data_IF_078186281938
#
_entry.id   IF_078186281938
#
_cell.length_a   1.000
_cell.length_b   1.000
_cell.length_c   1.000
_cell.angle_alpha   90.00
_cell.angle_beta   90.00
_cell.angle_gamma   90.00
#
_symmetry.space_group_name_H-M   'P 1'
#
loop_
_entity.id
_entity.type
_entity.pdbx_description
1 polymer ?
#
# COMPACT_ATOMS: atom_id res chain seq x y z
N UNK A 1 -12.28 15.74 -34.61
CA UNK A 1 -11.54 15.16 -34.46
C UNK A 1 -11.84 14.49 -32.56
N UNK A 2 -12.91 13.69 -32.42
CA UNK A 2 -12.82 13.33 -30.88
C UNK A 2 -12.22 12.25 -30.97
N UNK A 3 -11.46 12.33 -29.53
CA UNK A 3 -10.71 11.50 -28.79
C UNK A 3 -11.65 11.01 -27.91
N UNK A 4 -11.86 9.22 -28.50
CA UNK A 4 -12.59 8.35 -27.82
C UNK A 4 -12.07 7.76 -26.85
N UNK A 5 -11.65 8.43 -25.42
CA UNK A 5 -10.82 8.36 -24.45
C UNK A 5 -10.73 6.78 -24.14
N UNK A 6 -8.80 6.09 -24.06
CA UNK A 6 -8.90 4.79 -23.42
C UNK A 6 -9.46 4.69 -22.68
N UNK A 7 -11.17 3.47 -22.60
CA UNK A 7 -11.18 2.87 -21.38
C UNK A 7 -10.04 2.11 -20.92
N UNK A 8 -9.61 1.42 -19.82
CA UNK A 8 -9.10 0.86 -19.51
C UNK A 8 -9.65 -1.02 -19.51
N UNK A 9 -8.82 -1.86 -20.18
CA UNK A 9 -9.69 -3.27 -19.97
C UNK A 9 -10.32 -3.88 -18.76
N UNK A 10 -11.26 -4.73 -18.91
CA UNK A 10 -12.04 -4.71 -17.94
C UNK A 10 -11.01 -5.78 -17.33
N UNK A 11 -11.27 -5.41 -15.48
CA UNK A 11 -10.31 -6.99 -15.04
C UNK A 11 -11.31 -8.06 -14.89
N UNK A 12 -12.35 -7.96 -15.39
CA UNK A 12 -13.21 -9.11 -15.14
C UNK A 12 -14.06 -9.11 -16.38
N UNK A 13 -14.23 -10.50 -16.97
CA UNK A 13 -14.67 -11.12 -17.88
C UNK A 13 -15.96 -11.66 -17.91
N UNK A 14 -17.25 -11.50 -18.46
CA UNK A 14 -18.07 -12.35 -18.48
C UNK A 14 -18.12 -13.67 -19.39
N UNK A 15 -18.58 -14.60 -19.00
CA UNK A 15 -18.24 -15.73 -20.03
C UNK A 15 -19.44 -16.38 -20.38
N UNK A 16 -20.64 -16.37 -19.46
CA UNK A 16 -21.89 -17.09 -19.44
C UNK A 16 -23.20 -15.77 -19.24
N UNK A 17 -23.22 -15.64 -20.46
CA UNK A 17 -24.47 -14.11 -20.28
C UNK A 17 -25.43 -14.75 -19.72
N UNK A 18 -26.02 -15.76 -19.89
CA UNK A 18 -27.12 -16.21 -19.24
C UNK A 18 -27.37 -17.28 -17.85
N UNK A 19 -26.53 -16.24 -17.01
CA UNK A 19 -26.66 -16.66 -15.46
C UNK A 19 -27.89 -16.44 -14.92
N UNK A 20 -28.46 -17.24 -13.78
CA UNK A 20 -29.95 -17.46 -13.26
C UNK A 20 -29.77 -16.23 -12.50
N UNK A 21 -31.09 -15.70 -11.68
CA UNK A 21 -30.52 -14.81 -10.76
C UNK A 21 -29.91 -15.15 -9.60
N UNK A 22 -30.21 -16.18 -9.12
CA UNK A 22 -29.59 -17.29 -8.26
C UNK A 22 -28.24 -17.22 -8.25
N UNK A 23 -27.62 -17.55 -9.44
CA UNK A 23 -26.45 -17.64 -9.58
C UNK A 23 -25.58 -16.22 -9.29
N UNK A 24 -25.84 -15.21 -9.88
CA UNK A 24 -25.88 -14.07 -9.87
C UNK A 24 -25.54 -13.66 -8.46
N UNK A 25 -26.70 -14.31 -7.65
CA UNK A 25 -26.80 -13.78 -6.23
C UNK A 25 -25.64 -14.10 -5.20
N UNK A 26 -25.36 -15.60 -5.83
CA UNK A 26 -24.49 -16.55 -4.78
C UNK A 26 -22.89 -15.51 -5.25
N UNK A 27 -22.51 -15.14 -6.55
CA UNK A 27 -21.68 -14.94 -6.64
C UNK A 27 -21.56 -13.13 -5.64
N UNK A 28 -22.36 -12.25 -5.55
CA UNK A 28 -22.69 -11.51 -5.21
C UNK A 28 -22.22 -11.27 -3.75
N UNK A 29 -22.92 -12.52 -3.23
CA UNK A 29 -22.60 -12.70 -1.97
C UNK A 29 -21.02 -13.00 -1.49
N UNK A 30 -20.88 -13.69 -2.29
CA UNK A 30 -19.36 -14.46 -2.29
C UNK A 30 -18.75 -12.62 -2.06
N UNK A 31 -18.83 -12.42 -3.36
CA UNK A 31 -17.58 -10.97 -3.12
C UNK A 31 -18.43 -10.28 -2.16
N UNK A 32 -19.51 -10.05 -1.69
CA UNK A 32 -19.51 -9.22 -0.75
C UNK A 32 -19.24 -9.56 0.72
N UNK A 33 -18.88 -10.99 1.23
CA UNK A 33 -18.12 -11.13 1.76
C UNK A 33 -17.07 -11.11 2.21
N UNK A 34 -16.08 -11.19 1.19
CA UNK A 34 -14.58 -10.78 0.94
C UNK A 34 -14.28 -9.20 1.43
N UNK A 35 -13.62 -9.30 3.03
CA UNK A 35 -13.55 -8.55 3.13
C UNK A 35 -11.63 -8.16 2.75
N UNK A 36 -11.87 -6.89 2.53
CA UNK A 36 -10.49 -6.50 2.41
C UNK A 36 -9.81 -5.71 3.89
N UNK A 37 -8.68 -5.90 4.63
CA UNK A 37 -8.39 -5.46 5.82
C UNK A 37 -7.42 -4.46 5.31
N UNK A 38 -7.34 -2.84 5.53
CA UNK A 38 -6.47 -2.10 4.96
C UNK A 38 -4.88 -2.15 5.14
N UNK A 39 -4.20 -2.22 4.50
CA UNK A 39 -2.52 -2.48 4.52
C UNK A 39 -2.62 -1.39 5.89
N UNK A 40 -1.30 -2.08 6.82
CA UNK A 40 -1.13 -1.29 7.63
C UNK A 40 -0.16 -0.21 7.32
N UNK A 41 -0.38 1.00 8.45
CA UNK A 41 0.67 2.23 7.94
C UNK A 41 1.93 2.41 7.72
N UNK A 42 2.07 2.47 6.68
CA UNK A 42 3.96 2.66 6.23
C UNK A 42 4.76 2.97 6.94
N UNK A 43 5.72 2.56 7.43
CA UNK A 43 6.31 2.95 8.82
C UNK A 43 7.00 4.13 8.32
N UNK A 44 7.30 5.10 8.89
CA UNK A 44 8.04 6.18 8.84
C UNK A 44 9.58 5.51 8.61
N UNK A 45 10.14 6.62 7.21
CA UNK A 45 11.11 6.05 6.60
C UNK A 45 12.73 6.48 7.50
N UNK A 46 13.15 6.03 8.41
CA UNK A 46 14.09 6.44 8.16
C UNK A 46 15.02 7.25 8.18
N UNK A 47 15.07 6.73 6.31
CA UNK A 47 16.41 7.58 5.77
C UNK A 47 15.90 9.16 5.29
N UNK A 48 14.18 9.35 5.54
CA UNK A 48 13.82 10.64 5.38
C UNK A 48 13.75 11.30 6.11
N UNK A 49 14.08 10.98 7.78
CA UNK A 49 13.88 12.15 8.87
C UNK A 49 14.65 13.14 8.54
N UNK A 50 14.39 14.01 9.03
CA UNK A 50 14.97 15.47 9.28
C UNK A 50 16.03 15.45 10.26
N UNK A 51 16.04 14.64 11.41
CA UNK A 51 17.11 14.75 11.84
C UNK A 51 18.44 14.55 11.07
N UNK A 52 18.37 13.72 10.22
CA UNK A 52 19.72 12.93 9.32
C UNK A 52 20.01 13.84 8.35
N UNK A 53 19.11 14.71 8.20
CA UNK A 53 19.50 15.85 7.01
C UNK A 53 19.89 17.07 8.21
N UNK A 54 20.97 16.98 9.25
CA UNK A 54 21.81 17.51 9.97
C UNK A 54 22.70 16.80 10.79
N UNK A 55 24.06 16.99 10.99
CA UNK A 55 24.95 15.91 11.78
C UNK A 55 24.47 16.29 13.07
N UNK A 56 24.12 15.33 14.15
CA UNK A 56 23.52 15.44 15.63
C UNK A 56 25.55 15.61 16.13
N UNK A 57 25.77 16.34 16.79
CA UNK A 57 26.99 16.79 17.69
C UNK A 57 27.14 15.17 18.79
N UNK A 58 28.32 15.12 17.98
CA UNK A 58 28.76 13.62 18.86
C UNK A 58 29.76 14.50 20.00
N UNK A 59 29.52 13.82 21.29
CA UNK A 59 30.64 14.09 22.56
C UNK A 59 31.32 13.04 22.79
N UNK A 60 32.88 13.56 23.52
CA UNK A 60 33.46 12.44 23.17
C UNK A 60 32.82 11.84 25.21
N UNK A 61 32.89 10.67 25.41
CA UNK A 61 32.45 9.57 26.20
C UNK A 61 32.33 8.45 26.54
N UNK A 62 32.02 7.38 27.06
CA UNK A 62 31.50 6.23 27.13
C UNK A 62 30.09 6.16 26.18
N UNK A 63 30.47 5.50 24.98
CA UNK A 63 29.49 4.77 24.19
C UNK A 63 29.15 5.76 23.09
N UNK A 64 30.33 6.53 22.93
CA UNK A 64 30.16 7.77 22.10
C UNK A 64 30.53 6.78 20.43
N UNK A 65 31.31 5.92 20.37
CA UNK A 65 31.34 5.17 19.32
C UNK A 65 30.34 3.94 18.75
N UNK A 66 29.28 3.84 19.86
CA UNK A 66 28.20 3.83 19.47
C UNK A 66 26.96 4.84 19.00
N UNK A 67 27.06 5.37 19.22
CA UNK A 67 26.42 6.84 19.34
C UNK A 67 26.99 7.56 17.81
N UNK A 68 28.08 6.99 17.54
CA UNK A 68 28.46 8.04 16.07
C UNK A 68 27.46 6.83 14.60
N UNK A 69 27.04 5.49 14.92
CA UNK A 69 26.79 4.96 13.82
C UNK A 69 25.26 4.34 13.85
N UNK A 70 24.52 4.12 15.30
CA UNK A 70 23.78 3.70 15.27
C UNK A 70 22.54 4.79 15.45
N UNK A 71 21.11 4.25 15.22
CA UNK A 71 20.00 5.41 15.79
C UNK A 71 20.18 5.11 17.24
N UNK A 72 19.05 6.68 17.46
CA UNK A 72 18.88 6.55 18.85
C UNK A 72 17.09 6.39 18.77
#
# INVERSE_FOLDING_TARGET
MTDRSAIPAPKLEIINPDATPEEIAAIVAVLSSLQTTPPPPKPRSLWAARQRRTRAALRPGPGAWRASALPR
#
